data_IF_826715499153
#
_entry.id   IF_826715499153
#
_cell.length_a   1.000
_cell.length_b   1.000
_cell.length_c   1.000
_cell.angle_alpha   90.00
_cell.angle_beta   90.00
_cell.angle_gamma   90.00
#
_symmetry.space_group_name_H-M   'P 1'
#
loop_
_entity.id
_entity.type
_entity.pdbx_description
1 polymer ?
#
# COMPACT_ATOMS: atom_id res chain seq x y z
N UNK A 1 8.86 4.27 -13.49
CA UNK A 1 9.16 4.76 -12.29
C UNK A 1 9.80 3.71 -11.61
N UNK A 2 10.90 3.76 -10.87
CA UNK A 2 11.01 2.67 -9.73
C UNK A 2 11.65 3.40 -8.26
N UNK A 3 11.76 2.95 -7.29
CA UNK A 3 12.16 3.93 -5.71
C UNK A 3 13.12 4.42 -6.20
N UNK A 4 14.53 4.05 -6.46
CA UNK A 4 15.72 5.02 -7.33
C UNK A 4 15.44 6.21 -7.43
N UNK A 5 14.30 6.40 -9.00
CA UNK A 5 13.92 7.31 -9.21
C UNK A 5 13.11 8.25 -8.26
N UNK A 6 12.14 7.62 -7.56
CA UNK A 6 11.47 8.41 -6.45
C UNK A 6 12.27 9.03 -5.77
N UNK A 7 13.88 8.05 -5.00
CA UNK A 7 14.90 8.42 -4.46
C UNK A 7 15.60 10.14 -5.38
N UNK A 8 15.66 9.90 -6.42
CA UNK A 8 16.40 11.04 -7.00
C UNK A 8 15.54 12.32 -7.32
N UNK A 9 14.20 11.69 -7.31
CA UNK A 9 13.45 13.29 -7.30
C UNK A 9 13.27 13.79 -5.78
N UNK A 10 13.09 13.01 -4.81
CA UNK A 10 13.32 13.76 -3.64
C UNK A 10 14.66 14.18 -3.11
N UNK A 11 15.77 14.37 -3.54
CA UNK A 11 17.15 13.96 -3.37
C UNK A 11 16.97 16.18 -3.43
N UNK A 12 16.33 15.89 -5.42
CA UNK A 12 16.69 17.31 -5.77
C UNK A 12 15.61 18.23 -5.97
N UNK A 13 14.48 17.88 -5.23
CA UNK A 13 13.01 18.50 -4.80
C UNK A 13 13.51 19.06 -3.29
N UNK A 14 14.57 18.28 -2.56
CA UNK A 14 14.48 18.89 -0.99
C UNK A 14 16.26 19.32 -0.51
N UNK A 15 17.10 19.67 -1.80
CA UNK A 15 18.56 20.00 -1.60
C UNK A 15 19.34 18.68 -0.91
N UNK A 16 18.75 18.08 -0.50
CA UNK A 16 19.19 16.82 0.09
C UNK A 16 20.03 16.08 -0.27
N UNK A 17 21.37 15.23 0.01
CA UNK A 17 22.14 13.67 -0.95
C UNK A 17 21.46 13.07 -1.24
N UNK A 18 21.80 12.45 -2.30
CA UNK A 18 20.92 11.12 -2.12
C UNK A 18 21.14 9.95 -1.25
N UNK A 19 21.81 9.82 -0.55
CA UNK A 19 21.90 9.04 0.64
C UNK A 19 21.15 10.16 1.70
N UNK A 20 20.67 10.47 1.91
CA UNK A 20 20.01 11.12 2.99
C UNK A 20 18.34 11.10 2.32
N UNK A 21 17.93 11.22 1.14
CA UNK A 21 17.18 10.89 0.49
C UNK A 21 16.54 9.67 0.40
N UNK A 22 17.84 8.72 0.07
CA UNK A 22 17.19 7.09 0.53
C UNK A 22 16.90 6.82 1.79
N UNK A 23 17.60 7.75 2.78
CA UNK A 23 17.35 6.83 4.36
C UNK A 23 15.81 7.71 4.31
N UNK A 24 15.53 8.83 3.78
CA UNK A 24 14.31 9.33 4.22
C UNK A 24 13.10 8.72 3.76
N UNK A 25 13.02 7.85 2.19
CA UNK A 25 12.39 7.26 1.67
C UNK A 25 12.01 6.10 1.99
N UNK A 26 13.29 4.90 2.33
CA UNK A 26 13.39 3.29 2.82
C UNK A 26 12.72 3.76 3.98
N UNK A 27 12.97 5.03 5.12
CA UNK A 27 12.28 4.43 6.50
C UNK A 27 10.79 5.06 6.44
N UNK A 28 10.62 6.09 5.06
CA UNK A 28 9.04 6.04 5.41
C UNK A 28 7.93 4.87 4.73
N UNK A 29 8.36 4.31 4.03
CA UNK A 29 8.06 2.71 3.10
C UNK A 29 8.01 1.94 4.08
N UNK A 30 8.92 1.78 4.99
CA UNK A 30 9.15 0.95 6.21
C UNK A 30 8.45 0.85 7.00
N UNK A 31 7.94 2.31 7.48
CA UNK A 31 6.85 2.76 8.64
C UNK A 31 5.35 2.43 8.01
N UNK A 32 5.29 2.39 6.30
CA UNK A 32 4.00 2.31 6.10
C UNK A 32 3.69 0.84 6.05
N UNK A 33 4.11 0.01 5.74
CA UNK A 33 4.70 -1.68 5.71
C UNK A 33 4.32 -1.88 7.18
N UNK A 34 5.08 -1.42 7.71
CA UNK A 34 4.99 -1.91 9.13
C UNK A 34 3.03 -2.01 9.96
N UNK A 35 2.63 -0.46 9.93
CA UNK A 35 1.65 0.00 10.41
C UNK A 35 0.24 -0.65 9.36
N UNK A 36 0.88 -1.00 8.23
CA UNK A 36 -0.01 -2.19 7.38
C UNK A 36 -0.08 -3.44 7.79
N UNK A 37 1.32 -3.83 8.22
CA UNK A 37 1.00 -5.64 9.09
C UNK A 37 0.22 -5.62 9.98
N UNK A 38 0.43 -4.15 11.17
CA UNK A 38 -0.58 -4.24 12.14
C UNK A 38 -2.36 -3.65 11.79
N UNK A 39 -3.02 -3.58 10.62
CA UNK A 39 -3.86 -3.15 10.34
C UNK A 39 -4.08 -2.08 10.24
N UNK A 40 -3.16 -1.42 10.51
CA UNK A 40 -3.62 0.58 10.44
C UNK A 40 -4.31 0.77 9.42
N UNK A 41 -5.15 1.85 9.30
CA UNK A 41 -5.15 2.99 8.32
C UNK A 41 -4.71 3.60 7.76
N UNK A 42 -3.98 4.02 6.83
CA UNK A 42 -2.90 5.34 6.98
C UNK A 42 -3.57 6.50 5.97
N UNK A 43 -3.91 7.69 6.35
CA UNK A 43 -4.60 8.10 5.68
C UNK A 43 -3.44 10.07 5.39
N UNK A 44 -3.04 9.93 3.93
CA UNK A 44 -2.06 10.92 3.70
C UNK A 44 -2.64 12.06 2.91
N UNK A 45 -2.94 12.99 3.58
CA UNK A 45 -3.70 14.24 3.01
C UNK A 45 -2.78 14.85 1.87
N UNK A 46 -3.89 14.93 1.00
CA UNK A 46 -3.57 15.06 -0.51
C UNK A 46 -3.03 14.22 -1.55
N UNK A 47 -3.00 13.13 -1.09
CA UNK A 47 -2.54 11.72 -1.31
C UNK A 47 -3.42 10.81 -2.03
N UNK A 48 -3.80 10.27 -0.54
CA UNK A 48 -4.81 8.96 -1.01
C UNK A 48 -4.83 8.23 0.71
N UNK A 49 -6.00 7.21 0.62
CA UNK A 49 -5.67 6.11 1.83
C UNK A 49 -5.60 4.65 1.74
N UNK A 50 -4.65 4.52 2.54
CA UNK A 50 -3.98 2.79 2.38
C UNK A 50 -4.88 2.09 3.60
N UNK A 51 -5.63 1.20 3.24
CA UNK A 51 -6.32 0.49 4.29
C UNK A 51 -6.11 -1.59 4.21
N UNK A 52 -6.01 -1.79 4.99
CA UNK A 52 -6.10 -3.26 4.87
C UNK A 52 -7.41 -4.23 5.20
N UNK A 53 -7.83 -4.97 3.73
CA UNK A 53 -9.26 -5.38 3.98
C UNK A 53 -9.16 -6.51 4.56
N UNK A 54 -9.71 -7.39 5.30
CA UNK A 54 -10.07 -8.42 5.73
C UNK A 54 -11.13 -9.06 5.36
N UNK A 55 -11.02 -10.31 4.70
CA UNK A 55 -12.17 -11.15 4.52
C UNK A 55 -12.24 -12.17 5.36
N UNK A 56 -12.84 -12.73 5.63
CA UNK A 56 -13.61 -14.02 6.63
C UNK A 56 -13.26 -15.31 6.19
N UNK A 57 -12.83 -16.13 6.46
CA UNK A 57 -13.29 -17.67 6.36
C UNK A 57 -14.70 -17.82 5.47
N UNK A 58 -15.11 -18.28 4.64
CA UNK A 58 -15.73 -18.68 3.97
C UNK A 58 -16.33 -20.20 3.62
N UNK A 59 -17.73 -20.22 3.19
CA UNK A 59 -17.87 -21.80 2.37
C UNK A 59 -17.99 -21.48 0.78
N UNK A 60 -17.08 -22.26 0.02
CA UNK A 60 -17.92 -21.70 -1.38
C UNK A 60 -17.88 -23.42 -1.78
N UNK A 61 -18.25 -23.62 -3.17
CA UNK A 61 -18.35 -24.47 -4.22
C UNK A 61 -16.99 -24.23 -5.11
N UNK A 62 -16.84 -25.94 -5.63
CA UNK A 62 -15.50 -25.94 -6.47
C UNK A 62 -16.69 -26.24 -7.43
N UNK A 63 -16.09 -25.35 -8.67
CA UNK A 63 -17.02 -25.41 -10.05
C UNK A 63 -16.77 -26.43 -11.15
N UNK A 64 -15.57 -27.08 -10.50
CA UNK A 64 -15.39 -28.50 -11.48
C UNK A 64 -16.18 -29.41 -10.81
N UNK A 65 -16.08 -29.87 -9.21
CA UNK A 65 -16.45 -31.26 -8.75
C UNK A 65 -17.79 -30.98 -8.26
N UNK A 66 -18.23 -29.52 -8.13
CA UNK A 66 -19.17 -29.02 -7.04
C UNK A 66 -18.99 -29.63 -5.71
N UNK A 67 -18.11 -29.77 -5.04
CA UNK A 67 -17.79 -30.13 -3.96
C UNK A 67 -17.70 -28.76 -3.06
N UNK A 68 -18.45 -29.10 -1.88
CA UNK A 68 -18.01 -28.12 -1.21
C UNK A 68 -16.17 -27.60 -0.31
N UNK A 69 -16.09 -26.73 -0.59
CA UNK A 69 -14.70 -25.88 0.15
C UNK A 69 -14.37 -24.89 0.75
N UNK A 70 -13.66 -24.87 1.69
CA UNK A 70 -13.48 -23.73 2.48
C UNK A 70 -12.40 -22.41 1.74
N UNK A 71 -12.85 -21.75 1.59
CA UNK A 71 -12.14 -20.65 0.88
C UNK A 71 -11.54 -19.58 2.71
N UNK A 72 -9.80 -20.01 2.54
CA UNK A 72 -9.58 -19.12 3.56
C UNK A 72 -9.64 -17.73 3.91
N UNK A 73 -9.28 -17.31 4.84
CA UNK A 73 -9.71 -16.02 5.64
C UNK A 73 -7.99 -15.71 4.91
N UNK A 74 -8.14 -14.26 4.66
CA UNK A 74 -7.33 -13.43 3.65
C UNK A 74 -7.00 -12.06 3.94
N UNK A 75 -5.85 -11.25 4.08
CA UNK A 75 -5.87 -9.90 4.07
C UNK A 75 -5.52 -9.56 2.19
N UNK A 76 -5.82 -8.08 2.10
CA UNK A 76 -4.84 -7.80 1.23
C UNK A 76 -5.19 -6.46 1.27
N UNK A 77 -4.08 -5.45 1.10
CA UNK A 77 -3.77 -3.72 0.97
C UNK A 77 -4.80 -3.07 -0.41
N UNK A 78 -5.51 -2.37 0.35
CA UNK A 78 -6.19 -1.75 -1.01
C UNK A 78 -5.42 -0.37 -0.66
N UNK A 79 -4.96 0.64 -1.75
CA UNK A 79 -5.03 2.20 -2.15
C UNK A 79 -6.34 2.86 -2.37
N UNK A 80 -7.06 3.94 -1.75
CA UNK A 80 -8.09 4.51 -2.57
C UNK A 80 -7.39 5.78 -2.61
N UNK A 81 -7.49 6.13 -4.30
CA UNK A 81 -6.66 7.48 -4.07
C UNK A 81 -7.82 8.82 -3.31
N UNK A 82 -7.30 10.06 -3.45
CA UNK A 82 -7.52 10.88 -2.60
C UNK A 82 -8.33 11.46 -4.04
N UNK A 83 -8.88 12.69 -3.14
CA UNK A 83 -9.97 13.29 -4.51
C UNK A 83 -8.68 14.30 -4.86
N UNK A 84 -7.74 15.29 -4.52
CA UNK A 84 -6.43 15.81 -5.01
C UNK A 84 -5.63 15.19 -5.77
N UNK A 85 -5.53 13.73 -5.68
CA UNK A 85 -4.43 13.03 -6.45
C UNK A 85 -5.55 12.42 -7.82
N UNK A 86 -6.31 12.26 -7.57
CA UNK A 86 -7.78 11.86 -8.49
C UNK A 86 -7.78 13.21 -9.59
N UNK A 87 -7.81 14.42 -9.34
CA UNK A 87 -8.12 15.43 -9.95
C UNK A 87 -6.94 15.77 -11.18
N UNK A 88 -5.58 15.17 -10.49
CA UNK A 88 -4.33 15.16 -11.59
C UNK A 88 -4.52 14.41 -12.48
N UNK A 89 -5.55 13.70 -13.20
CA UNK A 89 -5.61 13.01 -13.94
C UNK A 89 -7.04 13.25 -15.16
#
# INVERSE_FOLDING_TARGET
MTKTDLIAQVAANTEMSKKNAEQAVNAMFEALGKAMAEGEKITISGFGTFEIRERAERQGINPRTREPITIAASRSIVFKPGKALKDTL
#
